data_IF_426536667844
#
_entry.id   IF_426536667844
#
_cell.length_a   1.000
_cell.length_b   1.000
_cell.length_c   1.000
_cell.angle_alpha   90.00
_cell.angle_beta   90.00
_cell.angle_gamma   90.00
#
_symmetry.space_group_name_H-M   'P 1'
#
loop_
_entity.id
_entity.type
_entity.pdbx_description
1 polymer ?
#
# COMPACT_ATOMS: atom_id res chain seq x y z
N UNK A 1 3.68 -35.12 5.94
CA UNK A 1 2.65 -34.58 5.26
C UNK A 1 1.97 -33.53 5.45
N UNK A 2 2.32 -32.21 4.17
CA UNK A 2 1.74 -31.19 4.46
C UNK A 2 0.48 -31.03 3.62
N UNK A 3 -0.93 -31.05 4.71
CA UNK A 3 -2.04 -31.07 3.84
C UNK A 3 -2.44 -29.15 3.78
N UNK A 4 -2.48 -29.08 2.02
CA UNK A 4 -2.94 -27.92 1.45
C UNK A 4 -4.38 -27.36 1.98
N UNK A 5 -4.33 -26.74 2.84
CA UNK A 5 -5.91 -26.32 3.46
C UNK A 5 -6.08 -25.34 2.22
N UNK A 6 -7.57 -26.04 1.76
CA UNK A 6 -8.63 -25.23 0.74
C UNK A 6 -9.62 -24.31 1.72
N UNK A 7 -9.03 -22.95 1.55
CA UNK A 7 -9.83 -21.83 2.12
C UNK A 7 -11.01 -22.14 1.32
N UNK A 8 -12.31 -21.92 2.63
CA UNK A 8 -13.15 -22.24 1.84
C UNK A 8 -13.79 -20.60 1.24
N UNK A 9 -14.64 -21.05 0.25
CA UNK A 9 -14.82 -20.03 -1.19
C UNK A 9 -15.99 -19.01 -0.36
N UNK A 10 -15.98 -18.55 1.08
CA UNK A 10 -16.77 -17.43 1.60
C UNK A 10 -16.06 -16.65 1.82
N UNK A 11 -14.99 -15.91 1.57
CA UNK A 11 -14.10 -14.75 1.58
C UNK A 11 -15.06 -14.17 0.46
N UNK A 12 -15.60 -12.78 0.92
CA UNK A 12 -16.17 -11.75 -0.37
C UNK A 12 -15.44 -11.58 -1.71
N UNK A 13 -14.41 -11.96 -1.16
CA UNK A 13 -13.13 -11.88 -2.56
C UNK A 13 -13.36 -12.87 -3.79
N UNK A 14 -14.26 -14.44 -3.14
CA UNK A 14 -14.78 -14.90 -3.86
C UNK A 14 -15.71 -15.11 -4.56
N UNK A 15 -16.59 -13.93 -4.41
CA UNK A 15 -17.86 -14.06 -4.54
C UNK A 15 -17.94 -12.57 -6.02
N UNK A 16 -16.91 -12.38 -6.75
CA UNK A 16 -16.90 -11.60 -7.85
C UNK A 16 -17.30 -12.65 -8.80
N UNK A 17 -17.87 -12.21 -9.33
CA UNK A 17 -18.49 -12.89 -10.87
C UNK A 17 -18.59 -11.89 -11.70
N UNK A 18 -18.24 -10.69 -12.00
CA UNK A 18 -17.75 -9.43 -12.64
C UNK A 18 -16.06 -9.23 -13.25
N UNK A 19 -15.85 -8.19 -14.29
CA UNK A 19 -14.65 -7.42 -13.98
C UNK A 19 -14.65 -5.87 -13.05
N UNK A 20 -13.82 -5.75 -12.57
CA UNK A 20 -13.67 -4.32 -11.70
C UNK A 20 -14.30 -3.45 -12.41
N UNK A 21 -14.86 -2.63 -11.96
CA UNK A 21 -15.52 -1.27 -12.43
C UNK A 21 -13.74 -0.31 -12.72
N UNK A 22 -14.10 0.50 -14.04
CA UNK A 22 -13.31 1.70 -13.72
C UNK A 22 -13.23 2.64 -12.29
N UNK A 23 -14.22 2.88 -11.73
CA UNK A 23 -13.89 3.54 -10.40
C UNK A 23 -12.98 2.47 -9.77
N UNK A 24 -13.35 1.29 -9.60
CA UNK A 24 -12.24 0.37 -8.04
C UNK A 24 -11.04 0.36 -8.77
N UNK A 25 -10.86 0.52 -10.19
CA UNK A 25 -9.60 0.17 -10.76
C UNK A 25 -9.10 1.44 -10.70
N UNK A 26 -9.45 2.76 -10.68
CA UNK A 26 -8.78 4.03 -10.32
C UNK A 26 -8.89 4.07 -9.26
N UNK A 27 -9.40 3.65 -8.02
CA UNK A 27 -8.89 3.68 -6.77
C UNK A 27 -8.18 2.87 -6.30
N UNK A 28 -7.56 1.99 -7.22
CA UNK A 28 -6.03 0.99 -6.89
C UNK A 28 -5.06 2.05 -7.39
N UNK A 29 -5.20 2.70 -8.42
CA UNK A 29 -4.35 3.49 -9.30
C UNK A 29 -3.73 5.05 -8.21
N UNK A 30 -5.20 5.29 -7.29
CA UNK A 30 -4.62 6.50 -6.24
C UNK A 30 -4.13 5.90 -5.16
N UNK A 31 -3.83 4.35 -4.59
CA UNK A 31 -3.37 3.75 -3.55
C UNK A 31 -1.81 3.27 -4.00
N UNK A 32 -1.47 3.21 -5.14
CA UNK A 32 -0.27 2.68 -5.74
C UNK A 32 0.93 3.82 -5.20
N UNK A 33 1.03 4.99 -5.08
CA UNK A 33 2.03 5.77 -4.89
C UNK A 33 2.74 5.39 -3.29
N UNK A 34 1.46 5.45 -2.25
CA UNK A 34 1.53 4.74 -1.13
C UNK A 34 2.00 3.58 -0.98
N UNK A 35 1.73 2.29 -1.55
CA UNK A 35 1.92 1.34 -1.51
C UNK A 35 3.39 1.15 -1.80
N UNK A 36 4.35 1.65 -3.51
CA UNK A 36 5.14 2.22 -3.69
C UNK A 36 6.52 2.65 -2.55
N UNK A 37 5.93 3.58 -2.00
CA UNK A 37 6.76 4.11 -1.06
C UNK A 37 6.45 3.02 0.48
N UNK A 38 5.81 2.48 0.78
CA UNK A 38 5.60 1.45 1.70
C UNK A 38 6.89 -0.07 1.42
N UNK A 39 6.85 -0.48 0.02
CA UNK A 39 7.90 -0.89 -0.35
C UNK A 39 9.44 -1.05 -0.58
N UNK A 40 9.49 0.97 -1.03
CA UNK A 40 11.04 1.39 -0.58
C UNK A 40 11.11 1.13 0.94
N UNK A 41 10.54 1.55 1.84
CA UNK A 41 10.86 1.66 3.36
C UNK A 41 10.93 0.42 3.55
N UNK A 42 10.16 -0.90 3.21
CA UNK A 42 10.35 -2.18 3.46
C UNK A 42 12.10 -2.92 2.85
N UNK A 43 12.03 -1.96 1.53
CA UNK A 43 13.52 -2.58 1.03
C UNK A 43 14.52 -2.42 1.57
N UNK A 44 14.26 -0.96 2.08
CA UNK A 44 15.85 -0.13 3.16
C UNK A 44 16.00 -0.52 4.51
N UNK A 45 14.60 -1.35 4.91
CA UNK A 45 14.76 -1.73 6.31
C UNK A 45 15.48 -3.65 5.98
N UNK A 46 14.99 -4.30 5.02
CA UNK A 46 15.78 -5.81 5.08
C UNK A 46 17.12 -5.44 4.29
N UNK A 47 17.76 -4.32 3.59
CA UNK A 47 18.95 -4.01 3.08
C UNK A 47 19.77 -4.19 4.58
N UNK A 48 19.55 -4.20 5.80
CA UNK A 48 20.17 -4.02 7.27
C UNK A 48 19.81 -4.85 7.71
N UNK A 49 19.42 -5.93 7.78
CA UNK A 49 19.30 -7.07 8.34
C UNK A 49 20.34 -7.95 8.26
N UNK A 50 21.09 -8.14 7.33
CA UNK A 50 22.15 -9.25 7.19
C UNK A 50 23.44 -8.36 7.99
N UNK A 51 23.67 -7.10 8.35
CA UNK A 51 24.45 -6.11 8.52
C UNK A 51 24.29 -4.98 9.80
N UNK A 52 25.66 -5.10 10.43
CA UNK A 52 25.11 -3.71 11.65
C UNK A 52 24.66 -2.38 10.43
N UNK A 53 23.39 -1.51 10.96
CA UNK A 53 23.44 -0.26 10.26
C UNK A 53 24.14 0.40 9.82
N UNK A 54 24.61 0.92 9.12
CA UNK A 54 25.30 2.36 8.85
C UNK A 54 25.00 3.62 8.64
N UNK A 55 25.63 4.91 8.99
CA UNK A 55 24.93 6.06 9.39
C UNK A 55 24.60 6.47 7.90
N UNK A 56 24.46 5.77 7.06
CA UNK A 56 23.63 5.83 5.55
C UNK A 56 22.34 5.31 5.33
N UNK A 57 22.54 4.05 5.91
CA UNK A 57 21.25 2.96 6.05
C UNK A 57 20.13 3.70 7.23
N UNK A 58 20.68 4.39 7.93
CA UNK A 58 19.69 4.91 9.37
C UNK A 58 19.03 6.22 8.11
N UNK A 59 20.32 7.21 7.49
CA UNK A 59 19.61 8.14 6.87
C UNK A 59 18.49 8.02 5.67
N UNK A 60 18.51 6.83 4.91
CA UNK A 60 17.94 6.48 3.90
C UNK A 60 16.40 5.40 4.58
N UNK A 61 16.47 4.88 5.34
CA UNK A 61 15.10 4.86 6.63
C UNK A 61 14.37 5.52 6.79
N UNK A 62 14.85 6.65 7.25
CA UNK A 62 14.44 7.84 7.69
C UNK A 62 14.13 8.87 6.68
N UNK A 63 14.14 8.90 5.18
CA UNK A 63 14.08 9.47 4.54
C UNK A 63 12.74 8.18 3.22
N UNK A 64 12.79 7.21 3.69
CA UNK A 64 12.04 6.22 3.18
C UNK A 64 10.51 6.97 4.15
N UNK A 65 10.77 6.53 5.19
CA UNK A 65 9.50 7.17 6.33
C UNK A 65 9.14 8.18 6.23
N UNK A 66 9.44 9.26 6.44
CA UNK A 66 8.71 10.44 5.52
C UNK A 66 8.52 10.48 4.10
N UNK A 67 9.18 9.52 2.73
CA UNK A 67 7.67 9.76 1.82
C UNK A 67 6.54 8.65 2.40
N UNK A 68 6.61 7.84 2.69
CA UNK A 68 5.34 7.08 3.49
C UNK A 68 4.27 8.05 3.87
N UNK A 69 4.98 8.93 5.12
CA UNK A 69 4.18 9.95 5.49
C UNK A 69 3.18 10.94 4.55
N UNK A 70 4.15 11.19 3.84
CA UNK A 70 3.85 12.57 2.70
C UNK A 70 3.13 12.05 1.63
N UNK A 71 2.97 10.48 1.35
CA UNK A 71 2.16 9.80 0.71
C UNK A 71 0.96 9.38 0.98
N UNK A 72 0.36 8.84 2.52
CA UNK A 72 -0.44 8.68 3.51
C UNK A 72 -0.76 9.99 3.39
N UNK A 73 -0.53 11.27 3.80
CA UNK A 73 -1.38 12.50 3.78
C UNK A 73 -2.16 12.81 2.46
N UNK A 74 -1.41 12.58 1.28
CA UNK A 74 -1.50 13.16 -0.34
C UNK A 74 -3.10 11.71 -0.32
N UNK A 75 -2.90 11.05 -0.14
CA UNK A 75 -3.61 10.03 -0.16
C UNK A 75 -5.12 10.08 0.54
N UNK A 76 -4.59 10.84 1.45
CA UNK A 76 -5.99 10.78 2.59
C UNK A 76 -7.16 12.55 2.56
N UNK A 77 -5.70 13.16 1.90
CA UNK A 77 -6.31 14.37 1.10
C UNK A 77 -6.97 14.33 -0.30
N UNK A 78 -6.48 13.18 -0.74
CA UNK A 78 -8.10 12.86 -2.12
C UNK A 78 -8.86 12.61 -2.00
N UNK A 79 -9.16 11.54 -0.93
CA UNK A 79 -9.81 11.21 -0.65
C UNK A 79 -11.20 12.15 0.24
N UNK A 80 -10.67 12.72 0.82
CA UNK A 80 -11.57 13.90 1.08
C UNK A 80 -11.93 15.16 0.18
N UNK A 81 -11.44 15.25 -0.96
CA UNK A 81 -12.01 15.90 -2.06
C UNK A 81 -13.05 15.04 -2.90
N UNK A 82 -12.70 13.71 -3.00
CA UNK A 82 -13.84 12.97 -3.98
C UNK A 82 -15.05 13.29 -2.77
N UNK A 83 -15.26 13.48 -1.86
CA UNK A 83 -16.17 13.29 -0.50
C UNK A 83 -17.16 14.95 -0.60
N UNK A 84 -16.36 15.90 -1.00
CA UNK A 84 -17.04 16.95 -1.15
C UNK A 84 -17.46 16.91 -2.44
N UNK A 85 -17.85 16.51 -3.80
CA UNK A 85 -18.30 16.75 -4.70
C UNK A 85 -19.46 15.98 -5.03
N UNK A 86 -20.41 15.55 -4.04
CA UNK A 86 -21.66 14.75 -3.94
C UNK A 86 -22.69 15.27 -3.54
N UNK A 87 -22.93 16.83 -3.15
CA UNK A 87 -24.14 17.30 -2.93
C UNK A 87 -24.39 18.67 -3.78
N UNK A 88 -25.11 18.63 -4.88
CA UNK A 88 -25.89 19.25 -5.91
C UNK A 88 -27.18 18.37 -6.25
#
# INVERSE_FOLDING_TARGET
>A
MQSIITLPATSGALAFDGEPSNAELDAVEWEMPLILAEVDLLDAEIMTLDRPATVLDERRIRRARHRVLAERRDLTNRAGLAQSGGAA
#
